data_IF_714314671841
#
_entry.id   IF_714314671841
#
_cell.length_a   1.000
_cell.length_b   1.000
_cell.length_c   1.000
_cell.angle_alpha   90.00
_cell.angle_beta   90.00
_cell.angle_gamma   90.00
#
_symmetry.space_group_name_H-M   'P 1'
#
loop_
_entity.id
_entity.type
_entity.pdbx_description
1 polymer ?
#
# COMPACT_ATOMS: atom_id res chain seq x y z
N UNK A 1 -6.10 -3.07 5.19
CA UNK A 1 -7.69 -3.47 6.34
C UNK A 1 -7.06 -3.69 8.14
N UNK A 2 -6.73 -4.52 8.43
CA UNK A 2 -6.26 -4.48 9.96
C UNK A 2 -6.05 -3.68 10.64
N UNK A 3 -5.45 -2.46 10.21
CA UNK A 3 -5.12 -0.87 10.75
C UNK A 3 -6.42 -0.30 11.03
N UNK A 4 -7.41 -0.22 10.33
CA UNK A 4 -9.13 0.23 10.44
C UNK A 4 -9.94 -0.50 11.04
N UNK A 5 -9.68 -1.74 11.00
CA UNK A 5 -11.25 -2.64 11.77
C UNK A 5 -9.99 -3.17 13.13
N UNK A 6 -9.15 -3.57 13.71
CA UNK A 6 -8.18 -3.34 14.94
C UNK A 6 -8.58 -2.48 15.79
N UNK A 7 -8.33 -0.97 15.73
CA UNK A 7 -9.22 -0.34 16.68
C UNK A 7 -10.21 0.25 16.98
N UNK A 8 -11.59 -0.09 15.85
CA UNK A 8 -12.79 -0.33 15.88
C UNK A 8 -13.36 -1.44 17.08
N UNK A 9 -12.91 -2.49 16.73
CA UNK A 9 -13.05 -3.66 17.29
C UNK A 9 -12.69 -3.46 18.72
N UNK A 10 -11.88 -2.69 19.09
CA UNK A 10 -11.03 -2.68 20.61
C UNK A 10 -11.96 -1.37 21.41
N UNK A 11 -12.25 -0.52 20.39
CA UNK A 11 -12.88 0.44 21.45
C UNK A 11 -14.32 0.27 21.59
N UNK A 12 -14.86 -0.82 20.32
CA UNK A 12 -16.09 -1.45 20.49
C UNK A 12 -16.29 -2.46 21.96
N UNK A 13 -15.37 -2.80 22.09
CA UNK A 13 -15.15 -4.28 23.23
C UNK A 13 -15.00 -3.53 24.32
N UNK A 14 -14.47 -2.47 24.36
CA UNK A 14 -14.23 -1.54 25.75
C UNK A 14 -15.46 -1.03 26.44
N UNK A 15 -16.10 -0.68 25.56
CA UNK A 15 -17.17 0.55 25.32
C UNK A 15 -18.26 -0.46 25.98
N UNK A 16 -18.70 -1.57 25.82
CA UNK A 16 -19.56 -2.54 25.76
C UNK A 16 -19.16 -3.35 27.20
N UNK A 17 -17.51 -3.98 27.50
CA UNK A 17 -16.93 -3.98 28.24
C UNK A 17 -17.91 -2.84 29.61
N UNK A 18 -18.02 -1.70 29.44
CA UNK A 18 -17.99 -0.79 30.33
C UNK A 18 -19.80 -0.30 30.42
N UNK A 19 -20.21 -0.29 29.38
CA UNK A 19 -21.55 -0.07 29.41
C UNK A 19 -22.42 -0.65 29.87
N UNK A 20 -21.96 -2.55 29.55
CA UNK A 20 -23.00 -3.63 29.26
C UNK A 20 -22.34 -4.61 30.92
N UNK A 21 -21.41 -4.53 30.58
CA UNK A 21 -20.69 -5.51 32.28
C UNK A 21 -21.37 -5.21 33.03
N UNK A 22 -21.37 -3.53 33.43
CA UNK A 22 -22.17 -3.27 34.51
C UNK A 22 -23.37 -3.89 34.95
N UNK A 23 -23.76 -3.96 33.85
CA UNK A 23 -25.54 -3.85 33.93
C UNK A 23 -25.90 -5.24 34.23
N UNK A 24 -25.12 -6.30 33.32
CA UNK A 24 -25.77 -8.01 33.22
C UNK A 24 -24.68 -8.52 33.83
N UNK A 25 -23.73 -8.36 34.96
CA UNK A 25 -22.91 -9.34 35.43
C UNK A 25 -21.33 -9.91 34.49
N UNK A 26 -20.76 -10.73 35.88
CA UNK A 26 -19.64 -11.01 35.55
C UNK A 26 -18.98 -11.93 33.95
N UNK A 27 -20.26 -12.75 33.45
CA UNK A 27 -20.39 -13.76 32.55
C UNK A 27 -19.68 -12.80 30.96
N UNK A 28 -20.79 -11.92 31.21
CA UNK A 28 -20.42 -10.81 29.43
C UNK A 28 -18.95 -10.16 29.44
N UNK A 29 -18.62 -9.45 30.91
CA UNK A 29 -17.22 -9.35 31.35
C UNK A 29 -15.84 -9.83 31.13
N UNK A 30 -16.36 -10.91 30.93
CA UNK A 30 -15.00 -11.81 29.87
C UNK A 30 -14.87 -11.58 29.03
N UNK A 31 -16.20 -12.04 27.96
CA UNK A 31 -16.32 -12.20 26.77
C UNK A 31 -16.12 -10.59 26.26
N UNK A 32 -16.66 -10.09 26.34
CA UNK A 32 -15.91 -8.55 26.25
C UNK A 32 -14.28 -8.20 26.05
N UNK A 33 -14.29 -8.65 27.14
CA UNK A 33 -12.44 -8.54 27.42
C UNK A 33 -11.86 -9.42 26.52
N UNK A 34 -12.51 -10.29 26.01
CA UNK A 34 -11.85 -11.40 25.09
C UNK A 34 -11.58 -10.62 23.74
N UNK A 35 -13.21 -10.20 23.41
CA UNK A 35 -13.15 -9.06 21.95
C UNK A 35 -12.09 -7.88 22.26
N UNK A 36 -11.89 -7.28 23.14
CA UNK A 36 -11.07 -6.44 23.17
C UNK A 36 -9.44 -6.76 22.94
N UNK A 37 -9.03 -7.79 23.53
CA UNK A 37 -7.57 -8.49 23.55
C UNK A 37 -7.49 -9.38 21.65
N UNK A 38 -8.90 -9.36 21.09
CA UNK A 38 -8.38 -9.85 19.57
C UNK A 38 -8.75 -8.67 18.90
N UNK A 39 -9.16 -7.27 19.58
CA UNK A 39 -8.88 -6.03 18.85
C UNK A 39 -7.39 -5.59 18.63
N UNK A 40 -6.96 -5.85 20.01
CA UNK A 40 -5.46 -5.76 20.01
C UNK A 40 -4.37 -6.22 19.40
N UNK A 41 -4.71 -7.66 19.23
CA UNK A 41 -4.02 -8.25 18.38
C UNK A 41 -3.90 -8.37 17.12
N UNK A 42 -5.27 -7.77 16.71
CA UNK A 42 -5.57 -7.33 15.45
C UNK A 42 -5.06 -5.98 14.65
N UNK A 43 -4.54 -4.90 15.68
CA UNK A 43 -4.56 -3.53 15.98
C UNK A 43 -2.70 -3.66 15.35
N UNK A 44 -2.46 -4.94 16.42
CA UNK A 44 -0.64 -4.73 16.58
C UNK A 44 -0.15 -5.69 15.28
N UNK A 45 -0.99 -6.25 15.09
CA UNK A 45 -0.35 -7.30 13.19
C UNK A 45 -0.27 -6.04 12.30
N UNK A 46 -1.48 -5.46 12.23
CA UNK A 46 -1.37 -4.17 11.52
C UNK A 46 -0.19 -3.57 11.56
N UNK A 47 -0.12 -3.12 12.54
CA UNK A 47 1.45 -2.06 13.05
C UNK A 47 2.28 -2.91 12.33
N UNK A 48 2.58 -3.86 12.68
CA UNK A 48 3.75 -4.91 12.28
C UNK A 48 3.69 -5.07 10.56
N UNK A 49 2.73 -5.12 10.07
CA UNK A 49 2.48 -4.68 8.61
C UNK A 49 2.94 -4.02 7.73
N UNK A 50 2.20 -2.86 8.53
CA UNK A 50 2.64 -1.29 8.16
C UNK A 50 3.69 -0.75 7.80
N UNK A 51 5.03 -1.13 7.98
CA UNK A 51 6.28 -0.66 7.50
C UNK A 51 6.96 -1.63 6.38
N UNK A 52 6.55 -2.81 6.28
CA UNK A 52 6.10 -3.47 4.92
C UNK A 52 5.59 -2.96 4.16
N UNK A 53 4.19 -2.42 3.77
CA UNK A 53 3.40 -1.97 2.63
C UNK A 53 4.28 -0.69 2.51
N UNK A 54 4.91 0.45 3.36
CA UNK A 54 5.49 1.49 3.11
C UNK A 54 6.71 1.34 2.46
N UNK A 55 7.71 0.48 2.54
CA UNK A 55 8.37 -0.14 1.63
C UNK A 55 8.14 -0.44 -0.23
N UNK A 56 6.50 -1.70 0.67
CA UNK A 56 6.40 -1.50 -1.36
C UNK A 56 5.92 0.04 -2.13
N UNK A 57 4.95 0.42 -1.17
CA UNK A 57 5.06 1.64 -2.18
C UNK A 57 6.00 2.61 -2.54
N UNK A 58 7.07 2.80 -1.49
CA UNK A 58 8.08 3.81 -1.80
C UNK A 58 8.72 2.98 -3.28
N UNK A 59 9.04 1.33 -3.39
CA UNK A 59 9.48 0.91 -4.31
C UNK A 59 8.42 1.20 -5.80
N UNK A 60 7.38 1.20 -5.54
CA UNK A 60 6.18 1.15 -6.55
C UNK A 60 6.58 2.73 -7.18
N UNK A 61 6.67 3.52 -6.05
CA UNK A 61 7.02 5.21 -6.29
C UNK A 61 8.21 5.41 -7.52
N UNK A 62 8.91 4.23 -6.73
CA UNK A 62 10.62 4.60 -8.02
C UNK A 62 10.39 4.51 -9.31
N UNK A 63 9.44 3.51 -9.53
CA UNK A 63 9.37 2.75 -10.62
C UNK A 63 8.67 3.59 -11.47
N UNK A 64 7.72 4.28 -10.95
CA UNK A 64 6.77 5.16 -11.74
C UNK A 64 7.42 6.64 -12.20
N UNK A 65 8.30 6.70 -11.13
CA UNK A 65 9.18 7.87 -11.53
C UNK A 65 9.97 7.77 -12.96
N UNK A 66 10.61 6.85 -12.86
CA UNK A 66 11.49 6.73 -14.33
C UNK A 66 10.55 6.20 -15.28
N UNK A 67 9.74 5.63 -15.35
CA UNK A 67 9.10 5.21 -16.02
C UNK A 67 8.28 6.09 -16.88
N UNK A 68 7.69 7.31 -15.91
CA UNK A 68 6.57 8.37 -16.36
C UNK A 68 7.74 9.56 -17.01
N UNK A 69 8.83 8.90 -16.59
CA UNK A 69 9.84 10.49 -17.35
C UNK A 69 10.82 9.74 -18.41
N UNK A 70 11.02 8.38 -18.83
CA UNK A 70 11.89 8.49 -19.89
C UNK A 70 10.52 7.63 -21.03
N UNK A 71 10.68 8.46 -22.05
CA UNK A 71 9.49 7.56 -23.10
C UNK A 71 10.16 6.54 -23.24
N UNK A 72 11.13 6.01 -23.20
CA UNK A 72 11.73 4.46 -23.81
C UNK A 72 12.54 3.71 -22.50
N UNK A 73 12.08 3.01 -22.11
CA UNK A 73 12.94 2.39 -20.94
C UNK A 73 13.03 0.61 -21.20
N UNK A 74 14.03 0.05 -20.80
CA UNK A 74 13.99 -1.48 -20.55
C UNK A 74 13.70 -2.20 -19.00
N UNK A 75 12.92 -3.21 -18.93
CA UNK A 75 12.26 -3.65 -17.73
C UNK A 75 14.07 -4.04 -17.00
N UNK A 76 15.07 -4.38 -17.82
CA UNK A 76 16.44 -4.39 -17.39
C UNK A 76 17.06 -3.48 -16.39
N UNK A 77 16.55 -1.49 -17.20
CA UNK A 77 17.74 -0.68 -16.85
C UNK A 77 16.72 -0.31 -15.64
N UNK A 78 15.45 -0.44 -15.41
CA UNK A 78 14.61 -0.47 -14.00
C UNK A 78 15.34 -1.34 -13.17
N UNK A 79 15.58 -2.48 -13.50
CA UNK A 79 15.53 -3.61 -12.54
C UNK A 79 17.02 -2.73 -12.00
N UNK A 80 18.00 -2.20 -12.61
CA UNK A 80 19.48 -2.51 -12.26
C UNK A 80 19.39 -0.67 -11.14
N UNK A 81 18.37 0.28 -11.75
CA UNK A 81 18.28 1.08 -11.03
C UNK A 81 17.12 1.71 -10.35
N UNK A 82 16.58 0.16 -9.85
CA UNK A 82 15.52 0.78 -8.40
C UNK A 82 16.28 -0.35 -7.29
N UNK A 83 16.98 -1.58 -8.04
CA UNK A 83 17.07 -2.50 -6.96
C UNK A 83 15.93 -4.09 -6.91
N UNK A 84 14.91 -4.07 -7.83
CA UNK A 84 13.63 -4.48 -7.80
C UNK A 84 14.06 -5.52 -8.66
N UNK A 85 13.53 -6.68 -8.57
CA UNK A 85 12.95 -7.87 -9.79
C UNK A 85 12.77 -7.70 -10.91
N UNK A 86 12.87 -8.27 -11.93
CA UNK A 86 12.64 -7.29 -13.43
C UNK A 86 11.08 -8.18 -13.59
N UNK A 87 10.93 -9.15 -12.85
CA UNK A 87 9.05 -9.76 -12.80
C UNK A 87 8.20 -8.79 -11.88
N UNK A 88 8.72 -8.43 -10.74
CA UNK A 88 7.94 -7.42 -9.59
C UNK A 88 7.59 -6.20 -10.61
N UNK A 89 9.31 -5.64 -11.57
CA UNK A 89 9.02 -4.28 -12.36
C UNK A 89 7.56 -4.50 -13.08
N UNK A 90 7.82 -5.82 -13.93
CA UNK A 90 7.22 -6.01 -14.91
C UNK A 90 5.43 -5.66 -14.77
N UNK A 91 5.37 -6.70 -13.33
CA UNK A 91 3.47 -6.70 -12.36
C UNK A 91 3.43 -5.18 -12.15
N UNK A 92 4.35 -4.43 -11.49
CA UNK A 92 3.80 -3.06 -11.12
C UNK A 92 3.89 -2.63 -12.95
N UNK A 93 4.22 -2.14 -13.81
CA UNK A 93 4.26 -1.75 -15.15
C UNK A 93 2.74 -2.00 -15.88
N UNK A 94 2.11 -3.41 -15.64
CA UNK A 94 1.09 -4.01 -16.10
C UNK A 94 0.27 -3.71 -15.07
N UNK A 95 -0.03 -3.55 -13.98
CA UNK A 95 -1.02 -2.66 -13.16
C UNK A 95 -0.81 -1.48 -13.46
N UNK A 96 0.06 -0.58 -13.78
CA UNK A 96 -0.26 0.76 -13.55
C UNK A 96 -0.76 0.81 -15.20
N UNK A 97 -0.45 0.40 -16.44
CA UNK A 97 -1.14 0.57 -17.78
C UNK A 97 -2.71 -0.25 -17.79
N UNK A 98 -3.03 -1.02 -17.08
CA UNK A 98 -4.73 -1.53 -16.86
C UNK A 98 -4.90 -0.58 -16.17
N UNK A 99 -4.86 0.14 -15.02
CA UNK A 99 -5.19 0.90 -14.26
C UNK A 99 -5.84 2.53 -14.84
N UNK A 100 -4.97 2.26 -15.85
CA UNK A 100 -4.85 3.93 -16.61
C UNK A 100 -3.94 5.28 -15.96
N UNK A 101 -2.87 5.01 -15.02
CA UNK A 101 -2.10 5.48 -14.14
C UNK A 101 -0.98 5.90 -15.06
N UNK A 102 -0.21 4.78 -15.83
CA UNK A 102 0.59 5.08 -17.01
C UNK A 102 0.20 4.89 -18.28
N UNK A 103 0.40 5.54 -19.72
CA UNK A 103 -0.29 5.35 -20.80
C UNK A 103 1.08 4.92 -21.77
N UNK A 104 1.24 3.88 -22.06
CA UNK A 104 2.14 3.08 -22.91
C UNK A 104 1.78 1.64 -23.37
N UNK A 105 2.80 1.16 -23.87
CA UNK A 105 2.84 -0.36 -23.50
C UNK A 105 3.90 -1.27 -23.66
N UNK A 106 4.14 -2.04 -23.72
CA UNK A 106 4.84 -2.97 -23.22
C UNK A 106 5.31 -3.95 -24.11
N UNK A 107 6.21 -4.60 -24.77
CA UNK A 107 7.09 -4.95 -25.54
C UNK A 107 7.99 -6.13 -25.37
N UNK A 108 7.98 -7.29 -24.89
CA UNK A 108 9.11 -8.22 -24.60
C UNK A 108 9.72 -7.14 -22.79
N UNK A 109 11.33 -7.21 -23.41
CA UNK A 109 11.65 -6.28 -21.80
C UNK A 109 11.60 -4.69 -22.75
N UNK A 110 11.03 -4.14 -23.39
CA UNK A 110 11.21 -3.09 -23.37
C UNK A 110 9.52 -2.62 -23.04
N UNK A 111 9.59 -1.00 -21.99
CA UNK A 111 8.40 -0.35 -21.87
C UNK A 111 8.60 0.68 -22.66
N UNK A 112 7.26 1.24 -23.39
CA UNK A 112 7.33 2.40 -24.53
C UNK A 112 6.17 3.78 -23.92
N UNK A 113 6.52 4.40 -23.17
CA UNK A 113 5.24 5.58 -23.05
C UNK A 113 4.59 5.92 -24.21
N UNK A 114 3.64 6.26 -24.16
CA UNK A 114 2.64 7.28 -25.44
C UNK A 114 3.31 8.58 -25.09
N UNK A 115 3.42 9.27 -25.56
CA UNK A 115 3.52 10.77 -25.57
C UNK A 115 2.13 11.49 -26.25
N UNK A 116 1.66 10.82 -26.83
CA UNK A 116 0.66 11.83 -26.75
C UNK A 116 -0.48 11.51 -25.79
N UNK A 117 -0.54 10.88 -24.89
CA UNK A 117 -1.71 10.49 -23.69
C UNK A 117 -1.15 11.79 -22.55
N UNK A 118 -1.88 12.47 -22.17
CA UNK A 118 -2.10 13.41 -20.92
C UNK A 118 -0.92 13.12 -20.21
N UNK A 119 0.02 14.37 -19.95
CA UNK A 119 1.05 14.24 -19.03
C UNK A 119 0.40 13.92 -17.84
N UNK A 120 1.59 13.14 -17.53
CA UNK A 120 1.32 12.57 -16.44
C UNK A 120 1.87 13.34 -14.93
N UNK A 121 0.91 14.50 -14.40
CA UNK A 121 1.16 15.59 -13.51
C UNK A 121 1.27 14.65 -12.24
N UNK A 122 2.60 14.19 -11.75
CA UNK A 122 3.06 13.86 -10.73
C UNK A 122 3.41 14.79 -9.75
N UNK A 123 2.44 15.19 -8.71
CA UNK A 123 2.58 16.77 -8.00
C UNK A 123 3.93 15.83 -6.84
N UNK A 124 5.02 15.46 -7.01
CA UNK A 124 5.50 15.11 -5.99
C UNK A 124 6.30 16.63 -5.04
N UNK A 125 5.92 17.06 -3.97
CA UNK A 125 6.57 17.88 -3.41
C UNK A 125 8.04 17.52 -3.07
N UNK A 126 8.63 16.44 -3.07
CA UNK A 126 10.06 15.93 -2.55
C UNK A 126 10.16 14.62 -3.83
N UNK A 127 10.63 15.13 -4.87
CA UNK A 127 10.94 13.80 -5.98
C UNK A 127 12.74 13.89 -6.04
N UNK A 128 13.47 12.95 -6.13
CA UNK A 128 14.77 12.83 -6.82
C UNK A 128 15.09 13.74 -7.55
N UNK A 129 14.45 14.89 -8.16
CA UNK A 129 14.40 15.57 -9.33
C UNK A 129 14.31 17.18 -8.75
N UNK A 130 14.18 17.08 -7.35
CA UNK A 130 13.70 18.52 -6.84
C UNK A 130 15.23 18.83 -6.34
N UNK A 131 15.89 19.78 -7.12
CA UNK A 131 16.80 20.63 -6.76
C UNK A 131 16.07 21.85 -6.37
#
# INVERSE_FOLDING_TARGET
MGICLGPVILIMGLLMYYLVGYMIGIGFQLIFLAIAFIGFGLFAAGLGLYPSMRKRAKLWKKVLEIAAVEKEVTISDLHIRTGIDSEEVRKILAHCLMNGILFGYIEGDLFVRDTSARPFRYKSPTGLFSE
#
